data_IF_375548553751
#
_entry.id   IF_375548553751
#
_cell.length_a   1.000
_cell.length_b   1.000
_cell.length_c   1.000
_cell.angle_alpha   90.00
_cell.angle_beta   90.00
_cell.angle_gamma   90.00
#
_symmetry.space_group_name_H-M   'P 1'
#
loop_
_entity.id
_entity.type
_entity.pdbx_description
1 polymer ?
#
# COMPACT_ATOMS: atom_id res chain seq x y z
N UNK A 1 -9.08 -19.83 -13.80
CA UNK A 1 -9.41 -18.42 -12.96
C UNK A 1 -9.75 -17.09 -14.38
N UNK A 2 -10.34 -16.24 -14.34
CA UNK A 2 -10.81 -15.44 -15.34
C UNK A 2 -9.25 -14.04 -15.05
N UNK A 3 -8.52 -13.76 -16.25
CA UNK A 3 -7.73 -12.81 -16.34
C UNK A 3 -7.99 -11.77 -15.22
N UNK A 4 -9.47 -11.10 -15.65
CA UNK A 4 -10.54 -9.83 -15.18
C UNK A 4 -9.93 -9.56 -13.73
N UNK A 5 -10.60 -10.64 -12.93
CA UNK A 5 -10.68 -11.10 -11.42
C UNK A 5 -9.06 -10.83 -10.83
N UNK A 6 -7.90 -11.23 -11.29
CA UNK A 6 -6.54 -11.07 -10.59
C UNK A 6 -6.11 -9.46 -11.47
N UNK A 7 -6.63 -8.58 -12.40
CA UNK A 7 -6.23 -7.45 -12.84
C UNK A 7 -7.22 -6.36 -11.99
N UNK A 8 -8.32 -6.62 -11.49
CA UNK A 8 -8.99 -6.43 -10.35
C UNK A 8 -8.51 -5.88 -9.05
N UNK A 9 -8.18 -7.43 -8.73
CA UNK A 9 -7.33 -7.37 -7.20
C UNK A 9 -5.89 -6.42 -7.40
N UNK A 10 -5.54 -6.72 -8.52
CA UNK A 10 -4.11 -5.38 -8.72
C UNK A 10 -4.24 -4.24 -8.53
N UNK A 11 -5.80 -3.76 -8.97
CA UNK A 11 -5.65 -2.34 -9.13
C UNK A 11 -6.26 -1.95 -8.14
N UNK A 12 -7.07 -2.84 -7.11
CA UNK A 12 -7.73 -2.26 -5.75
C UNK A 12 -6.29 -2.14 -4.84
N UNK A 13 -5.14 -2.99 -5.31
CA UNK A 13 -4.43 -2.87 -3.93
C UNK A 13 -3.45 -2.05 -4.53
N UNK A 14 -3.28 -1.41 -5.35
CA UNK A 14 -2.42 -0.10 -6.06
C UNK A 14 -3.30 1.18 -5.36
N UNK A 15 -4.77 1.06 -5.32
CA UNK A 15 -5.43 2.22 -4.72
C UNK A 15 -5.35 1.98 -3.38
N UNK A 16 -5.53 0.86 -2.64
CA UNK A 16 -5.21 1.19 -1.05
C UNK A 16 -3.70 1.50 -0.68
N UNK A 17 -2.86 1.11 -1.68
CA UNK A 17 -1.50 2.00 -1.52
C UNK A 17 -1.09 3.07 -1.39
N UNK A 18 -2.05 4.20 -2.24
CA UNK A 18 -2.23 5.22 -2.89
C UNK A 18 -2.84 6.10 -1.22
N UNK A 19 -3.82 5.34 -0.71
CA UNK A 19 -4.66 5.97 0.31
C UNK A 19 -3.48 5.86 1.51
N UNK A 20 -2.95 4.32 1.80
CA UNK A 20 -2.10 4.31 2.74
C UNK A 20 -0.91 5.21 2.79
N UNK A 21 -0.53 5.36 1.71
CA UNK A 21 0.39 6.62 1.47
C UNK A 21 0.21 8.13 2.02
N UNK A 22 -1.25 8.58 1.38
CA UNK A 22 -1.87 9.58 1.71
C UNK A 22 -1.98 9.70 2.90
N UNK A 23 -2.61 8.93 3.63
CA UNK A 23 -2.47 8.68 5.34
C UNK A 23 -1.51 8.68 6.12
N UNK A 24 -0.83 7.91 6.08
CA UNK A 24 0.63 7.60 6.92
C UNK A 24 1.69 9.20 6.50
N UNK A 25 1.46 9.88 4.97
CA UNK A 25 2.06 11.51 5.13
C UNK A 25 1.15 12.45 5.92
N UNK A 26 -0.35 12.53 6.11
CA UNK A 26 -1.14 13.05 6.68
C UNK A 26 -1.09 12.66 8.30
N UNK A 27 -0.73 11.70 8.53
CA UNK A 27 -0.37 11.17 10.14
C UNK A 27 1.30 11.70 10.53
N UNK A 28 1.68 11.47 9.47
CA UNK A 28 3.31 12.31 10.21
C UNK A 28 2.87 14.21 10.12
N UNK A 29 2.12 14.64 9.16
CA UNK A 29 2.80 15.98 8.87
C UNK A 29 2.03 16.85 10.51
N UNK A 30 0.90 16.04 10.76
CA UNK A 30 0.18 16.54 11.99
C UNK A 30 0.80 16.00 13.30
N UNK A 31 1.74 15.34 13.31
CA UNK A 31 2.26 14.45 14.32
C UNK A 31 1.39 13.71 15.37
N UNK A 32 1.04 12.68 14.74
CA UNK A 32 -0.49 11.84 14.90
C UNK A 32 0.46 10.59 15.51
N UNK A 33 0.99 10.50 14.53
CA UNK A 33 2.24 9.08 14.26
C UNK A 33 3.45 9.09 13.99
N UNK A 34 4.53 8.23 14.45
CA UNK A 34 5.75 7.87 14.16
C UNK A 34 5.84 7.13 12.75
N UNK A 35 6.83 7.37 12.21
CA UNK A 35 7.25 6.00 11.15
C UNK A 35 7.90 5.11 11.49
N UNK A 36 7.65 3.93 12.09
CA UNK A 36 7.80 2.98 12.57
C UNK A 36 8.73 2.18 12.06
N UNK A 37 9.37 2.44 10.66
CA UNK A 37 10.31 1.81 10.05
C UNK A 37 11.17 2.56 9.67
N UNK A 38 12.54 2.64 10.51
CA UNK A 38 13.68 3.52 10.85
C UNK A 38 14.23 3.90 9.73
N UNK A 39 14.33 3.26 8.10
CA UNK A 39 14.74 3.24 7.22
C UNK A 39 13.82 4.65 6.69
N UNK A 40 12.36 4.10 6.19
CA UNK A 40 11.46 4.94 6.07
C UNK A 40 11.53 6.49 6.82
N UNK A 41 11.99 6.92 7.70
CA UNK A 41 11.83 8.02 8.69
C UNK A 41 12.28 9.05 8.74
N UNK A 42 13.60 8.79 7.93
CA UNK A 42 14.45 10.22 7.51
C UNK A 42 14.12 10.35 6.65
N UNK A 43 13.47 9.29 4.95
CA UNK A 43 13.07 9.83 3.90
C UNK A 43 11.60 10.76 4.16
N UNK A 44 10.56 10.45 5.05
CA UNK A 44 9.68 10.62 5.51
C UNK A 44 9.71 12.16 5.82
N UNK A 45 10.49 12.87 6.94
CA UNK A 45 11.11 13.75 7.53
C UNK A 45 11.59 14.87 6.32
N UNK A 46 12.66 14.17 5.71
CA UNK A 46 12.71 15.10 4.40
C UNK A 46 12.22 15.53 2.99
N UNK A 47 11.45 14.62 2.70
CA UNK A 47 10.93 14.44 1.37
C UNK A 47 9.48 13.76 1.38
N UNK A 48 9.17 13.81 2.38
CA UNK A 48 8.05 13.26 2.45
C UNK A 48 6.96 12.88 1.11
N UNK A 49 6.38 13.20 0.27
CA UNK A 49 5.64 13.67 -1.10
C UNK A 49 6.65 12.31 -2.26
N UNK A 50 7.67 12.62 -1.95
CA UNK A 50 8.74 12.05 -2.63
C UNK A 50 8.80 10.47 -2.51
N UNK A 51 9.18 10.02 -0.75
CA UNK A 51 9.09 9.04 -0.86
C UNK A 51 7.97 8.52 -0.65
N UNK A 52 6.65 9.11 -0.36
CA UNK A 52 5.34 8.09 -1.20
C UNK A 52 5.25 7.53 -2.22
N UNK A 53 5.50 8.70 -3.45
CA UNK A 53 5.26 8.44 -4.39
C UNK A 53 6.26 7.46 -5.02
N UNK A 54 7.80 7.39 -4.57
CA UNK A 54 8.49 6.31 -4.60
C UNK A 54 7.87 4.43 -4.07
N UNK A 55 7.50 4.58 -3.00
CA UNK A 55 6.18 3.26 -2.71
C UNK A 55 5.68 3.27 -3.89
N UNK A 56 4.47 3.99 -4.07
CA UNK A 56 3.44 3.93 -4.69
C UNK A 56 4.22 3.01 -6.42
N UNK A 57 5.14 3.55 -6.23
CA UNK A 57 5.80 3.59 -8.00
C UNK A 57 6.68 2.24 -7.84
N UNK A 58 7.00 1.67 -6.52
CA UNK A 58 7.68 0.35 -6.20
C UNK A 58 6.37 -0.86 -6.08
N UNK A 59 5.65 -0.57 -5.86
CA UNK A 59 4.45 -1.17 -6.01
C UNK A 59 3.95 -1.28 -6.98
N UNK A 60 3.63 -0.58 -7.52
CA UNK A 60 3.30 -0.96 -8.92
C UNK A 60 4.11 -1.31 -9.48
N UNK A 61 5.22 -1.57 -9.89
CA UNK A 61 6.45 -2.36 -10.35
C UNK A 61 6.38 -4.07 -9.93
N UNK A 62 6.44 -4.11 -8.71
CA UNK A 62 5.50 -5.32 -8.16
C UNK A 62 4.51 -6.01 -8.48
N UNK A 63 3.60 -5.54 -8.86
CA UNK A 63 2.33 -5.69 -9.03
C UNK A 63 1.92 -6.14 -10.42
N UNK A 64 3.08 -4.86 -11.51
CA UNK A 64 3.22 -5.46 -12.78
C UNK A 64 3.65 -6.49 -12.93
N UNK A 65 4.95 -7.20 -12.63
CA UNK A 65 5.56 -7.82 -12.64
C UNK A 65 5.16 -9.49 -12.39
N UNK A 66 4.47 -9.30 -11.15
CA UNK A 66 3.33 -10.60 -10.44
C UNK A 66 2.09 -10.57 -11.31
N UNK A 67 2.15 -9.93 -12.17
CA UNK A 67 0.87 -10.11 -13.23
C UNK A 67 1.19 -10.60 -14.22
N UNK A 68 2.81 -10.55 -14.72
CA UNK A 68 3.19 -11.40 -16.04
C UNK A 68 3.53 -12.41 -15.62
N UNK A 69 3.80 -12.57 -14.29
CA UNK A 69 4.32 -14.18 -14.03
C UNK A 69 2.91 -14.89 -13.39
N UNK A 70 1.77 -14.71 -13.66
CA UNK A 70 0.63 -15.55 -12.88
C UNK A 70 0.29 -16.42 -13.32
N UNK A 71 0.98 -16.93 -14.42
CA UNK A 71 0.27 -18.35 -15.03
C UNK A 71 0.98 -19.76 -14.67
N UNK A 72 2.66 -18.75 -14.30
CA UNK A 72 3.66 -19.57 -13.63
C UNK A 72 3.13 -19.87 -11.98
N UNK A 73 2.28 -19.21 -11.03
CA UNK A 73 2.45 -18.82 -9.59
C UNK A 73 0.71 -19.38 -9.11
N UNK A 74 0.43 -20.24 -9.16
CA UNK A 74 -1.09 -20.74 -8.81
C UNK A 74 -1.91 -20.01 -7.54
N UNK A 75 -0.75 -20.34 -6.59
CA UNK A 75 -1.03 -19.12 -5.24
C UNK A 75 -0.74 -17.70 -5.65
N UNK A 76 -1.04 -17.47 -6.40
CA UNK A 76 -0.78 -15.90 -6.31
C UNK A 76 -2.40 -14.76 -6.16
N UNK A 77 -3.39 -15.52 -6.53
CA UNK A 77 -4.67 -15.38 -6.33
C UNK A 77 -4.98 -15.10 -4.53
N UNK A 78 -4.70 -15.87 -4.05
CA UNK A 78 -5.10 -16.16 -2.83
C UNK A 78 -4.14 -15.12 -2.05
N UNK A 79 -2.76 -15.59 -2.51
CA UNK A 79 -1.53 -14.15 -1.65
C UNK A 79 -2.32 -12.50 -2.16
N UNK A 80 -2.59 -12.40 -3.18
CA UNK A 80 -3.05 -11.05 -3.37
C UNK A 80 -3.94 -10.24 -2.62
N UNK A 81 -5.07 -11.69 -2.62
CA UNK A 81 -6.56 -11.10 -1.50
C UNK A 81 -6.02 -11.40 -0.35
N UNK A 82 -5.04 -12.00 0.42
CA UNK A 82 -4.62 -11.85 1.46
C UNK A 82 -3.75 -10.43 1.69
N UNK A 83 -3.00 -10.22 0.99
CA UNK A 83 -2.68 -8.48 0.77
C UNK A 83 -3.82 -7.55 1.23
N UNK A 84 -4.28 -7.71 0.68
CA UNK A 84 -5.96 -6.71 0.30
C UNK A 84 -6.84 -6.95 1.44
N UNK A 85 -6.43 -8.10 2.32
CA UNK A 85 -6.93 -8.01 4.01
C UNK A 85 -5.93 -7.28 4.52
N UNK A 86 -4.74 -7.34 4.60
CA UNK A 86 -3.64 -6.56 5.45
C UNK A 86 -3.77 -5.17 4.62
N UNK A 87 -3.81 -4.60 4.00
CA UNK A 87 -3.73 -2.97 3.64
C UNK A 87 -5.35 -2.33 4.08
N UNK A 88 -6.38 -3.36 3.83
CA UNK A 88 -8.06 -2.88 4.56
C UNK A 88 -7.44 -2.24 5.68
N UNK A 89 -7.33 -3.42 6.58
CA UNK A 89 -6.73 -3.40 8.25
C UNK A 89 -6.32 -2.37 8.40
N UNK A 90 -5.01 -1.95 8.09
CA UNK A 90 -3.90 -0.83 7.82
C UNK A 90 -5.06 0.29 7.73
N UNK A 91 -5.48 0.45 6.45
CA UNK A 91 -6.52 2.03 6.85
C UNK A 91 -7.04 2.03 7.27
N UNK A 92 -8.06 0.90 7.93
CA UNK A 92 -9.18 1.28 9.06
C UNK A 92 -8.05 1.77 10.33
N UNK A 93 -7.25 1.24 10.55
CA UNK A 93 -5.86 1.58 11.61
C UNK A 93 -5.56 3.53 11.40
N UNK A 94 -5.38 3.50 9.99
CA UNK A 94 -5.45 5.10 9.85
C UNK A 94 -6.44 5.84 10.05
N UNK A 95 -7.86 5.10 10.04
CA UNK A 95 -9.08 6.03 10.04
C UNK A 95 -9.13 5.97 11.36
N UNK A 96 -9.16 5.06 12.53
CA UNK A 96 -9.41 5.26 13.98
C UNK A 96 -8.75 6.20 14.60
N UNK A 97 -7.57 6.52 13.93
CA UNK A 97 -6.43 7.26 14.46
C UNK A 97 -6.78 8.64 13.78
N UNK A 98 -7.29 8.89 12.94
CA UNK A 98 -8.17 10.26 12.71
C UNK A 98 -9.44 10.31 12.89
N UNK A 99 -10.47 9.37 13.68
CA UNK A 99 -11.36 9.71 13.93
C UNK A 99 -11.32 9.48 15.64
N UNK A 100 -9.89 9.35 16.70
CA UNK A 100 -10.02 8.97 17.74
C UNK A 100 -9.46 10.81 18.23
N UNK A 101 -9.21 11.65 17.44
CA UNK A 101 -9.20 13.18 17.45
C UNK A 101 -10.38 13.70 17.90
#
# INVERSE_FOLDING_TARGET
MRPNNLCQITIIILCLTILDVIFTIYGLQLGMIEEANPILQPMFEKMPLWTGLGIVFFVYIQLWFLYKIRERVRWLFLGLWLLCIVKVSVITLHFNWLFSI
#
